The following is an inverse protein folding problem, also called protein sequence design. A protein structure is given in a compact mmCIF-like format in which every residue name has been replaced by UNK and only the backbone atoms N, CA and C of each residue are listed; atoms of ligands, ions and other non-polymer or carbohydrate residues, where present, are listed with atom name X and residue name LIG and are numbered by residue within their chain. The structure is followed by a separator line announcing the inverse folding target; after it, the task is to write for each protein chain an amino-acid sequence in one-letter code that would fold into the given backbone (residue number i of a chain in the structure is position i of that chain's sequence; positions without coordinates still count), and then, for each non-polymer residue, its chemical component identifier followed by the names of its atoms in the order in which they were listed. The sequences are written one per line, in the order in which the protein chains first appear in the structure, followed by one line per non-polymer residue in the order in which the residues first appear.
data_IF_173286443383
#
_entry.id   IF_173286443383
#
_cell.length_a   1.000
_cell.length_b   1.000
_cell.length_c   1.000
_cell.angle_alpha   90.00
_cell.angle_beta   90.00
_cell.angle_gamma   90.00
#
_symmetry.space_group_name_H-M   'P 1'
#
loop_
_entity.id
_entity.type
_entity.pdbx_description
1 polymer ?
#
# COMPACT_ATOMS: atom_id res chain seq x y z
N UNK A 1 -6.60 -10.18 -15.68
CA UNK A 1 -7.56 -10.30 -14.44
C UNK A 1 -6.93 -9.73 -13.55
N UNK A 2 -7.28 -9.57 -12.40
CA UNK A 2 -6.91 -9.01 -11.12
C UNK A 2 -6.51 -10.69 -10.02
N UNK A 3 -4.97 -10.67 -10.01
CA UNK A 3 -4.84 -11.53 -8.70
C UNK A 3 -5.71 -11.79 -7.68
N UNK A 4 -6.02 -12.95 -6.76
CA UNK A 4 -6.83 -12.76 -6.02
C UNK A 4 -6.09 -12.49 -4.54
N UNK A 5 -6.52 -11.12 -3.90
CA UNK A 5 -5.57 -11.31 -3.01
C UNK A 5 -5.92 -12.32 -1.38
N UNK A 6 -4.67 -12.27 -1.47
CA UNK A 6 -4.32 -14.26 -0.28
C UNK A 6 -5.03 -13.26 0.72
N UNK A 7 -5.00 -14.30 1.66
CA UNK A 7 -5.50 -14.11 3.38
C UNK A 7 -4.46 -14.00 3.85
N UNK A 8 -3.95 -13.03 4.82
CA UNK A 8 -3.01 -12.98 5.82
C UNK A 8 -3.67 -13.29 7.00
N UNK A 9 -2.47 -14.01 7.86
CA UNK A 9 -2.84 -14.47 9.01
C UNK A 9 -2.55 -13.63 9.85
N UNK A 10 -1.52 -12.96 9.89
CA UNK A 10 -0.94 -11.57 10.67
C UNK A 10 -0.17 -10.54 9.80
N UNK A 11 0.03 -9.24 10.17
CA UNK A 11 0.15 -7.96 9.64
C UNK A 11 1.83 -8.09 9.16
N UNK A 12 2.77 -9.02 9.37
CA UNK A 12 4.03 -8.85 9.32
C UNK A 12 4.40 -10.15 8.18
N UNK A 13 3.49 -11.19 8.05
CA UNK A 13 3.69 -11.87 6.38
C UNK A 13 3.01 -10.81 5.34
N UNK A 14 1.73 -10.32 5.38
CA UNK A 14 1.68 -9.42 4.77
C UNK A 14 2.09 -8.63 4.13
N UNK A 15 3.19 -7.68 4.75
CA UNK A 15 4.16 -6.65 4.72
C UNK A 15 5.59 -7.58 4.22
N UNK A 16 5.70 -8.75 4.46
CA UNK A 16 6.67 -9.62 3.72
C UNK A 16 6.10 -9.77 2.24
N UNK A 17 4.67 -9.81 1.94
CA UNK A 17 4.50 -10.32 0.62
C UNK A 17 4.50 -9.53 -0.03
N UNK A 18 3.68 -7.68 0.38
CA UNK A 18 4.49 -6.58 -0.11
C UNK A 18 4.95 -6.40 -0.77
N UNK A 19 6.02 -6.71 0.32
CA UNK A 19 7.81 -6.25 -0.27
C UNK A 19 8.01 -6.94 -1.47
N UNK A 20 7.76 -7.90 -1.81
CA UNK A 20 7.87 -8.62 -2.67
C UNK A 20 7.39 -8.31 -4.33
N UNK A 21 6.07 -8.27 -3.85
CA UNK A 21 4.89 -8.42 -4.76
C UNK A 21 4.04 -6.95 -5.10
N UNK A 22 3.93 -6.72 -6.68
CA UNK A 22 3.52 -5.38 -7.08
C UNK A 22 1.97 -5.14 -6.48
N UNK A 23 1.54 -4.36 -6.06
CA UNK A 23 -0.02 -4.14 -5.54
C UNK A 23 -0.64 -3.95 -6.86
N UNK A 24 -0.56 -3.53 -7.76
CA UNK A 24 -1.11 -3.38 -9.38
C UNK A 24 -1.87 -4.18 -9.90
N UNK A 25 -1.04 -5.53 -9.68
CA UNK A 25 -1.88 -6.63 -10.06
C UNK A 25 -2.44 -7.38 -9.37
N UNK A 26 -2.96 -6.97 -7.88
CA UNK A 26 -4.06 -7.37 -7.01
C UNK A 26 -5.31 -6.88 -6.54
N UNK A 27 -5.15 -4.83 -6.85
CA UNK A 27 -5.56 -4.01 -6.17
C UNK A 27 -6.17 -3.48 -7.42
N UNK A 28 -7.62 -3.32 -7.50
CA UNK A 28 -8.60 -2.46 -8.57
C UNK A 28 -8.03 -1.18 -8.51
N UNK A 29 -6.94 -0.12 -8.15
CA UNK A 29 -7.03 1.02 -8.57
C UNK A 29 -7.96 2.07 -9.01
N UNK A 30 -8.91 1.12 -10.42
CA UNK A 30 -9.48 2.08 -10.50
C UNK A 30 -11.06 2.05 -10.21
N UNK A 31 -11.37 1.54 -9.12
CA UNK A 31 -12.01 1.30 -7.92
C UNK A 31 -11.94 2.66 -6.77
N UNK A 32 -10.60 2.69 -6.57
CA UNK A 32 -10.33 3.55 -5.74
C UNK A 32 -11.12 4.97 -5.56
N UNK A 33 -11.44 5.38 -4.26
CA UNK A 33 -11.96 6.30 -4.05
C UNK A 33 -11.05 7.39 -3.35
N UNK A 34 -11.29 8.43 -3.73
CA UNK A 34 -10.21 9.64 -2.97
C UNK A 34 -11.10 9.56 -1.78
N UNK A 35 -9.99 9.12 -0.50
CA UNK A 35 -10.95 9.20 0.68
C UNK A 35 -10.24 10.55 1.20
N UNK A 36 -10.82 11.05 2.11
CA UNK A 36 -10.22 12.14 3.19
C UNK A 36 -10.12 11.64 4.57
N UNK A 37 -8.90 11.84 5.33
CA UNK A 37 -8.52 11.01 6.55
C UNK A 37 -8.54 12.29 7.73
N UNK A 38 -9.55 12.74 8.35
CA UNK A 38 -9.61 14.10 8.84
C UNK A 38 -9.24 13.89 10.24
N UNK A 39 -8.85 12.15 10.52
CA UNK A 39 -8.30 12.51 11.92
C UNK A 39 -6.97 11.52 11.93
N UNK A 40 -6.77 11.36 11.09
CA UNK A 40 -5.03 11.18 10.98
C UNK A 40 -4.29 11.84 11.20
N UNK A 41 -3.47 11.65 12.22
CA UNK A 41 -1.88 12.57 13.21
C UNK A 41 -1.28 12.37 12.12
N UNK A 42 -0.91 13.13 11.85
CA UNK A 42 0.22 13.87 11.09
C UNK A 42 1.51 12.89 11.96
N UNK A 43 2.30 11.96 11.47
CA UNK A 43 4.17 11.32 11.73
C UNK A 43 4.64 12.63 12.13
N UNK A 44 5.39 12.54 13.54
CA UNK A 44 6.54 13.44 13.42
C UNK A 44 8.06 12.66 13.18
N UNK A 45 7.85 11.54 12.34
CA UNK A 45 9.16 11.25 12.76
C UNK A 45 9.77 11.31 10.83
N UNK A 46 10.78 11.95 10.44
CA UNK A 46 11.31 12.16 9.57
C UNK A 46 11.72 11.41 8.46
N UNK A 47 10.85 10.90 7.45
CA UNK A 47 11.09 10.34 6.22
C UNK A 47 12.14 10.48 5.09
N UNK A 48 12.59 9.44 4.70
CA UNK A 48 14.34 10.06 3.61
C UNK A 48 12.74 9.20 2.34
N UNK A 49 12.27 10.29 1.74
CA UNK A 49 11.82 9.79 -0.09
C UNK A 49 12.72 9.87 -1.32
N UNK A 50 13.02 8.94 -1.93
CA UNK A 50 14.09 8.93 -3.11
C UNK A 50 12.75 9.12 -4.34
N UNK A 51 12.64 10.53 -5.14
CA UNK A 51 12.10 10.38 -5.77
C UNK A 51 12.68 10.17 -7.29
N UNK A 52 12.54 9.82 -8.78
CA UNK A 52 13.39 9.04 -9.78
C UNK A 52 13.16 10.71 -10.76
N UNK A 53 13.99 10.50 -11.17
CA UNK A 53 14.11 12.13 -12.21
C UNK A 53 13.33 11.98 -13.22
N UNK A 54 12.51 13.41 -13.53
CA UNK A 54 11.57 13.58 -14.53
C UNK A 54 12.09 12.92 -16.07
#
# INVERSE_FOLDING_TARGET
MKKMVPRFKTEDVEREFWACHDSTDYIDWHKGKRTTLPNLKPSSQTISLRLPKP
#
